data_IF_267045713201
#
_entry.id   IF_267045713201
#
_cell.length_a   1.000
_cell.length_b   1.000
_cell.length_c   1.000
_cell.angle_alpha   90.00
_cell.angle_beta   90.00
_cell.angle_gamma   90.00
#
_symmetry.space_group_name_H-M   'P 1'
#
loop_
_entity.id
_entity.type
_entity.pdbx_description
1 polymer ?
#
# COMPACT_ATOMS: atom_id res chain seq x y z
N UNK A 1 36.01 -19.25 27.84
CA UNK A 1 36.70 -17.97 27.54
C UNK A 1 35.61 -17.21 27.12
N UNK A 2 35.71 -16.26 28.13
CA UNK A 2 34.58 -14.79 28.72
C UNK A 2 35.50 -14.35 27.82
N UNK A 3 34.43 -13.72 26.35
CA UNK A 3 34.85 -12.63 25.73
C UNK A 3 34.49 -11.36 26.36
N UNK A 4 35.57 -10.33 26.80
CA UNK A 4 34.69 -9.29 27.53
C UNK A 4 34.94 -7.95 26.43
N UNK A 5 33.77 -7.91 26.00
CA UNK A 5 33.57 -6.68 25.33
C UNK A 5 33.03 -5.65 25.94
N UNK A 6 34.20 -4.65 25.24
CA UNK A 6 34.04 -3.22 26.01
C UNK A 6 33.01 -2.87 25.63
N UNK A 7 31.93 -1.66 26.47
CA UNK A 7 30.77 -1.19 26.21
C UNK A 7 31.29 0.07 25.39
N UNK A 8 30.37 -0.04 24.20
CA UNK A 8 30.29 1.20 23.54
C UNK A 8 29.96 2.36 23.86
N UNK A 9 30.52 3.39 24.99
CA UNK A 9 29.42 4.64 25.06
C UNK A 9 29.52 5.84 24.10
N UNK A 10 27.98 6.18 24.72
CA UNK A 10 27.87 7.40 23.59
C UNK A 10 28.55 8.86 24.14
N UNK A 11 29.24 9.53 23.61
CA UNK A 11 29.62 11.20 24.19
C UNK A 11 28.55 11.54 24.67
N UNK A 12 28.91 12.24 25.55
CA UNK A 12 27.95 13.02 26.86
C UNK A 12 26.77 12.81 27.68
N UNK A 13 27.26 11.62 28.23
CA UNK A 13 26.36 10.80 29.25
C UNK A 13 26.42 9.13 29.46
N UNK A 14 25.52 8.81 30.26
CA UNK A 14 25.69 7.53 31.00
C UNK A 14 24.99 6.33 29.67
N UNK A 15 24.88 6.57 28.83
CA UNK A 15 24.18 5.82 27.71
C UNK A 15 25.36 4.81 27.52
N UNK A 16 24.71 3.46 26.93
CA UNK A 16 25.87 2.31 26.01
C UNK A 16 25.36 2.21 25.03
N UNK A 17 25.62 1.66 23.88
CA UNK A 17 25.18 0.50 22.82
C UNK A 17 25.22 -0.61 23.35
N UNK A 18 24.24 -1.43 23.12
CA UNK A 18 24.06 -3.07 23.03
C UNK A 18 24.72 -3.34 21.93
N UNK A 19 25.76 -4.59 22.27
CA UNK A 19 26.35 -4.85 21.10
C UNK A 19 25.53 -5.70 20.32
N UNK A 20 24.65 -6.29 20.67
CA UNK A 20 23.78 -7.20 19.94
C UNK A 20 22.23 -6.75 19.61
N UNK A 21 21.76 -6.03 18.50
CA UNK A 21 20.62 -5.66 18.30
C UNK A 21 20.21 -6.70 16.96
N UNK A 22 19.01 -6.19 16.64
CA UNK A 22 18.44 -6.84 15.65
C UNK A 22 17.80 -5.81 14.92
N UNK A 23 18.12 -5.88 13.76
CA UNK A 23 17.21 -4.70 12.72
C UNK A 23 16.25 -5.48 12.13
N UNK A 24 14.74 -4.80 12.05
CA UNK A 24 13.67 -5.32 11.29
C UNK A 24 13.48 -4.39 10.27
N UNK A 25 13.14 -4.62 8.60
CA UNK A 25 12.67 -4.26 7.75
C UNK A 25 11.47 -4.97 7.33
N UNK A 26 10.76 -4.19 6.41
CA UNK A 26 9.46 -4.90 5.53
C UNK A 26 10.31 -5.86 5.11
N UNK A 27 9.20 -6.51 3.92
CA UNK A 27 9.38 -7.58 3.33
C UNK A 27 9.17 -7.28 1.74
N UNK A 28 9.20 -6.34 1.62
CA UNK A 28 8.80 -4.80 0.11
C UNK A 28 9.48 -3.79 0.26
N UNK A 29 10.28 -2.93 -0.64
CA UNK A 29 10.61 -1.76 -1.10
C UNK A 29 9.28 -0.79 -0.01
N UNK A 30 10.05 0.07 0.60
CA UNK A 30 9.10 1.11 0.80
C UNK A 30 8.06 1.84 -0.05
N UNK A 31 8.93 2.35 -1.21
CA UNK A 31 8.22 3.02 -2.43
C UNK A 31 7.46 2.20 -3.19
N UNK A 32 7.52 0.77 -2.84
CA UNK A 32 5.83 0.29 -3.67
C UNK A 32 4.86 0.69 -3.00
N UNK A 33 4.51 1.53 -1.98
CA UNK A 33 3.51 1.93 -1.59
C UNK A 33 3.20 3.05 -2.83
N UNK A 34 4.12 3.59 -3.80
CA UNK A 34 3.87 5.00 -4.23
C UNK A 34 3.20 4.41 -5.26
N UNK A 35 2.84 3.30 -5.60
CA UNK A 35 2.17 2.45 -6.75
C UNK A 35 0.18 3.06 -6.44
N UNK A 36 0.15 2.76 -5.49
CA UNK A 36 -0.80 3.05 -5.02
C UNK A 36 -1.29 4.75 -5.12
N UNK A 37 -0.43 5.54 -5.55
CA UNK A 37 -0.71 7.27 -5.75
C UNK A 37 -0.52 7.47 -7.41
N UNK A 38 -1.68 7.35 -8.10
CA UNK A 38 -1.99 7.96 -9.26
C UNK A 38 -0.82 9.16 -8.98
N UNK A 39 -0.64 9.36 -10.34
CA UNK A 39 0.29 10.79 -10.81
C UNK A 39 -0.93 11.63 -10.88
N UNK A 40 -0.24 12.67 -10.48
CA UNK A 40 -1.45 14.22 -11.13
C UNK A 40 -2.48 14.65 -10.89
N UNK A 41 -3.11 13.39 -10.13
CA UNK A 41 -4.45 13.07 -9.33
C UNK A 41 -4.63 14.16 -8.40
N UNK A 42 -3.20 13.82 -7.24
CA UNK A 42 -3.64 14.83 -6.26
C UNK A 42 -3.75 16.15 -6.53
N UNK A 43 -2.69 16.76 -7.72
CA UNK A 43 -2.75 18.55 -8.01
C UNK A 43 -4.08 18.32 -8.69
N UNK A 44 -4.68 17.91 -9.70
CA UNK A 44 -5.71 18.00 -10.40
C UNK A 44 -6.78 17.97 -8.86
N UNK A 45 -6.54 17.15 -8.21
CA UNK A 45 -7.93 17.47 -7.07
C UNK A 45 -7.69 18.98 -6.29
N UNK A 46 -6.18 19.20 -6.01
CA UNK A 46 -6.21 20.26 -5.32
C UNK A 46 -6.67 21.72 -5.88
N UNK A 47 -6.93 21.85 -7.23
CA UNK A 47 -8.27 22.86 -7.94
C UNK A 47 -9.22 23.67 -7.00
N UNK A 48 -10.29 22.46 -6.08
CA UNK A 48 -11.22 22.23 -5.47
C UNK A 48 -11.05 22.64 -3.94
N UNK A 49 -11.07 23.39 -3.79
CA UNK A 49 -10.76 23.91 -1.95
C UNK A 49 -11.82 23.41 -1.06
N UNK A 50 -11.88 23.72 0.07
CA UNK A 50 -13.09 23.37 0.96
C UNK A 50 -14.08 24.12 1.11
N UNK A 51 -15.09 23.58 0.48
CA UNK A 51 -16.59 24.79 0.61
C UNK A 51 -16.43 24.95 -1.50
N UNK A 52 -15.64 24.47 -2.31
CA UNK A 52 -16.07 24.36 -3.30
C UNK A 52 -17.23 23.96 -4.41
N UNK A 53 -18.09 25.02 -5.19
CA UNK A 53 -19.06 23.87 -5.69
C UNK A 53 -18.75 23.05 -6.84
N UNK A 54 -18.93 21.95 -6.33
CA UNK A 54 -18.36 20.68 -6.72
C UNK A 54 -19.52 20.09 -8.30
N UNK A 55 -19.33 21.20 -9.43
CA UNK A 55 -20.23 21.08 -10.09
C UNK A 55 -19.20 21.77 -11.72
N UNK A 56 -20.07 21.94 -12.42
CA UNK A 56 -19.62 22.56 -13.92
C UNK A 56 -18.03 21.71 -14.50
N UNK A 57 -18.00 22.70 -15.65
CA UNK A 57 -16.92 21.42 -16.65
C UNK A 57 -16.01 21.14 -15.90
N UNK A 58 -14.87 22.23 -14.93
CA UNK A 58 -13.77 21.82 -14.19
C UNK A 58 -14.22 20.35 -13.75
N UNK A 59 -15.54 20.67 -13.21
CA UNK A 59 -15.62 19.06 -11.71
C UNK A 59 -16.05 17.92 -12.87
N UNK A 60 -16.69 18.17 -14.12
CA UNK A 60 -16.56 17.15 -14.79
C UNK A 60 -15.42 16.66 -15.44
N UNK A 61 -14.37 16.86 -15.89
CA UNK A 61 -13.14 16.85 -16.29
C UNK A 61 -12.23 16.20 -15.38
N UNK A 62 -12.44 16.76 -14.59
CA UNK A 62 -11.77 15.61 -12.96
C UNK A 62 -12.42 14.52 -12.52
N UNK A 63 -13.89 14.07 -12.65
CA UNK A 63 -14.45 13.11 -12.31
C UNK A 63 -14.40 12.12 -12.94
N UNK A 64 -13.99 12.59 -14.81
CA UNK A 64 -13.59 11.77 -15.76
C UNK A 64 -12.17 11.19 -15.77
N UNK A 65 -11.45 12.12 -15.06
CA UNK A 65 -10.11 11.74 -14.67
C UNK A 65 -9.71 10.65 -13.40
N UNK A 66 -10.82 11.20 -12.48
CA UNK A 66 -11.02 9.68 -11.41
C UNK A 66 -11.23 8.64 -11.82
N UNK A 67 -12.11 8.79 -12.48
CA UNK A 67 -12.70 7.41 -13.30
C UNK A 67 -11.88 6.27 -13.60
N UNK A 68 -11.14 7.17 -14.73
CA UNK A 68 -10.28 6.63 -15.25
C UNK A 68 -8.74 6.00 -14.71
N UNK A 69 -7.97 6.82 -13.95
CA UNK A 69 -7.28 6.84 -12.35
C UNK A 69 -7.62 5.61 -11.65
N UNK A 70 -8.66 5.53 -11.50
CA UNK A 70 -9.70 4.30 -10.55
C UNK A 70 -9.31 3.03 -11.10
N UNK A 71 -9.47 2.79 -12.88
CA UNK A 71 -9.42 1.43 -13.49
C UNK A 71 -8.01 1.02 -13.40
N UNK A 72 -7.32 2.46 -13.52
CA UNK A 72 -5.82 1.86 -13.49
C UNK A 72 -5.02 1.76 -12.29
N UNK A 73 -5.86 1.96 -10.96
CA UNK A 73 -5.12 1.36 -10.22
C UNK A 73 -5.79 0.13 -9.27
N UNK A 74 -6.92 0.04 -9.97
CA UNK A 74 -7.45 -1.80 -9.82
C UNK A 74 -6.69 -2.65 -10.70
N UNK A 75 -6.02 -1.94 -12.00
CA UNK A 75 -5.54 -2.87 -12.65
C UNK A 75 -3.94 -3.16 -12.00
N UNK A 76 -3.54 -2.09 -11.15
CA UNK A 76 -2.10 -2.09 -10.42
C UNK A 76 -2.23 -2.69 -9.36
N UNK A 77 -3.45 -2.83 -8.48
CA UNK A 77 -3.90 -3.73 -7.16
C UNK A 77 -3.73 -5.13 -7.67
N UNK A 78 -4.60 -5.76 -9.33
CA UNK A 78 -4.80 -6.67 -9.64
C UNK A 78 -3.27 -7.33 -9.76
N UNK A 79 -2.35 -6.56 -10.61
CA UNK A 79 -1.07 -7.27 -10.86
C UNK A 79 -0.10 -7.17 -9.23
N UNK A 80 -0.28 -6.83 -8.24
CA UNK A 80 0.13 -6.87 -6.90
C UNK A 80 -0.31 -8.21 -6.50
N UNK A 81 -1.28 -8.23 -6.81
CA UNK A 81 -2.23 -9.51 -6.00
C UNK A 81 -1.74 -10.91 -6.69
N UNK A 82 -1.31 -10.72 -8.47
CA UNK A 82 -0.74 -11.49 -8.86
C UNK A 82 0.86 -12.29 -8.57
N UNK A 83 1.53 -11.14 -7.66
CA UNK A 83 2.55 -11.28 -7.07
C UNK A 83 2.92 -12.85 -6.84
N UNK A 84 3.24 -13.49 -7.55
CA UNK A 84 4.10 -15.16 -6.20
C UNK A 84 4.70 -14.70 -4.55
N UNK A 85 5.70 -13.34 -4.65
CA UNK A 85 6.26 -13.30 -3.65
C UNK A 85 4.96 -12.30 -2.75
N UNK A 86 3.90 -11.58 -3.19
CA UNK A 86 3.07 -10.67 -2.27
C UNK A 86 1.70 -12.48 -1.91
N UNK A 87 1.31 -12.86 -2.88
CA UNK A 87 0.36 -14.51 -2.48
C UNK A 87 1.10 -15.18 -1.08
N UNK A 88 2.47 -15.63 -1.52
CA UNK A 88 3.38 -16.15 -0.53
C UNK A 88 3.08 -15.43 1.08
N UNK A 89 3.36 -14.02 0.84
CA UNK A 89 3.59 -13.07 2.31
C UNK A 89 2.07 -13.78 3.11
N UNK A 90 0.88 -13.49 2.19
CA UNK A 90 -0.61 -13.30 2.27
C UNK A 90 -0.56 -14.78 2.83
N UNK A 91 -0.30 -15.53 2.46
CA UNK A 91 -0.93 -16.83 2.71
C UNK A 91 0.01 -17.10 4.03
N UNK A 92 1.26 -16.74 4.52
CA UNK A 92 1.91 -16.71 5.86
C UNK A 92 1.19 -16.13 6.64
N UNK A 93 0.30 -15.30 6.50
CA UNK A 93 -0.48 -14.24 7.43
C UNK A 93 -1.97 -14.97 7.34
N UNK A 94 -2.76 -14.85 5.89
CA UNK A 94 -4.45 -15.96 5.92
C UNK A 94 -4.11 -16.06 5.14
N UNK A 95 -3.94 -17.25 4.62
CA UNK A 95 -4.25 -18.41 3.52
C UNK A 95 -5.69 -18.37 2.90
N UNK A 96 -6.69 -17.56 3.71
CA UNK A 96 -8.15 -17.90 3.45
C UNK A 96 -8.35 -16.86 2.51
N UNK A 97 -8.07 -15.81 2.65
CA UNK A 97 -8.15 -14.38 2.26
C UNK A 97 -7.42 -15.29 0.56
N UNK A 98 -6.59 -15.71 -0.01
CA UNK A 98 -6.16 -15.96 -1.61
C UNK A 98 -7.80 -16.52 -2.39
N UNK A 99 -7.93 -17.63 -1.37
CA UNK A 99 -9.45 -17.89 -2.29
C UNK A 99 -10.70 -17.12 -1.85
N UNK A 100 -10.96 -16.11 -0.79
CA UNK A 100 -12.05 -15.04 -0.60
C UNK A 100 -11.84 -14.05 -1.02
N UNK A 101 -10.68 -13.31 -1.45
CA UNK A 101 -10.48 -12.14 -1.54
C UNK A 101 -9.46 -12.23 -3.09
N UNK A 102 -8.40 -12.64 -3.23
CA UNK A 102 -7.77 -12.63 -4.47
C UNK A 102 -8.05 -13.44 -5.05
N UNK A 103 -8.57 -14.71 -5.64
CA UNK A 103 -8.34 -15.53 -6.61
C UNK A 103 -9.85 -14.80 -7.40
N UNK A 104 -11.01 -13.98 -6.51
CA UNK A 104 -12.16 -13.25 -7.52
C UNK A 104 -11.54 -12.27 -7.41
N UNK A 105 -11.16 -11.40 -7.41
CA UNK A 105 -10.17 -9.68 -7.78
C UNK A 105 -9.59 -10.38 -8.63
N UNK A 106 -8.88 -11.38 -9.22
CA UNK A 106 -7.95 -11.23 -10.23
C UNK A 106 -9.29 -12.03 -11.41
N UNK A 107 -10.50 -12.15 -11.26
CA UNK A 107 -10.91 -12.97 -11.88
C UNK A 107 -11.83 -11.38 -12.45
N UNK A 108 -12.05 -10.57 -11.75
CA UNK A 108 -12.81 -9.20 -12.58
C UNK A 108 -11.93 -8.06 -13.52
N UNK A 109 -12.72 -7.93 -14.10
CA UNK A 109 -12.41 -6.90 -15.12
C UNK A 109 -12.79 -5.82 -14.82
N UNK A 110 -11.73 -4.37 -14.05
CA UNK A 110 -11.85 -3.18 -13.89
C UNK A 110 -12.39 -2.45 -15.16
N UNK A 111 -13.44 -1.60 -15.05
CA UNK A 111 -14.25 -0.97 -15.64
C UNK A 111 -14.93 0.36 -15.10
N UNK A 112 -15.03 1.32 -15.78
CA UNK A 112 -15.74 2.81 -15.27
C UNK A 112 -17.20 2.63 -15.16
N UNK A 113 -17.91 1.95 -15.27
CA UNK A 113 -19.43 1.58 -14.79
C UNK A 113 -19.71 0.75 -14.10
N UNK A 114 -18.64 -0.12 -13.78
CA UNK A 114 -18.85 -1.25 -12.73
C UNK A 114 -17.87 -0.93 -11.34
N UNK A 115 -18.23 -0.07 -10.73
CA UNK A 115 -18.00 0.53 -9.40
C UNK A 115 -19.04 -0.25 -8.16
N UNK A 116 -18.97 -1.67 -8.19
CA UNK A 116 -20.23 -1.93 -6.81
C UNK A 116 -19.24 -1.78 -5.85
N UNK A 117 -19.81 -2.31 -4.28
CA UNK A 117 -19.19 -2.31 -3.01
C UNK A 117 -17.99 -3.36 -3.11
N UNK A 118 -18.75 -4.59 -4.23
CA UNK A 118 -17.56 -5.46 -3.65
C UNK A 118 -16.12 -5.69 -4.12
N UNK A 119 -16.36 -5.43 -5.75
CA UNK A 119 -14.88 -4.82 -5.85
C UNK A 119 -13.97 -3.72 -4.93
N UNK A 120 -14.44 -2.91 -4.77
CA UNK A 120 -13.85 -1.62 -3.62
C UNK A 120 -13.29 -2.53 -2.90
N UNK A 121 -13.92 -3.42 -1.99
CA UNK A 121 -13.78 -4.16 -0.59
C UNK A 121 -12.43 -4.78 -0.98
N UNK A 122 -12.04 -5.44 -2.18
CA UNK A 122 -10.99 -6.36 -2.75
C UNK A 122 -9.99 -5.38 -2.96
N UNK A 123 -10.29 -4.15 -3.89
CA UNK A 123 -9.21 -3.50 -3.65
C UNK A 123 -8.57 -2.87 -2.45
N UNK A 124 -9.81 -2.77 -1.46
CA UNK A 124 -8.62 -1.86 -0.29
C UNK A 124 -8.22 -2.91 1.00
N UNK A 125 -8.46 -4.63 0.72
CA UNK A 125 -7.79 -5.36 0.91
C UNK A 125 -6.96 -5.72 0.27
N UNK A 126 -6.45 -5.65 -0.98
CA UNK A 126 -4.87 -5.38 -1.58
C UNK A 126 -3.77 -4.59 -1.09
N UNK A 127 -4.64 -2.75 -1.20
CA UNK A 127 -4.16 -2.17 -0.67
C UNK A 127 -3.58 -2.18 0.57
N UNK A 128 -4.25 -2.55 1.31
CA UNK A 128 -3.81 -2.69 3.10
C UNK A 128 -2.91 -3.75 3.26
N UNK A 129 -2.87 -4.58 2.49
CA UNK A 129 -1.63 -5.98 2.68
C UNK A 129 -0.36 -5.15 2.44
N UNK A 130 -0.42 -4.47 1.11
CA UNK A 130 0.27 -3.64 0.49
C UNK A 130 1.08 -2.74 0.84
N UNK A 131 0.40 -1.93 1.60
CA UNK A 131 1.27 -0.98 2.81
C UNK A 131 1.70 -1.94 3.60
N UNK A 132 0.85 -2.58 4.63
CA UNK A 132 1.82 -3.64 5.39
C UNK A 132 2.91 -3.92 5.11
N UNK A 133 2.47 -4.46 3.81
CA UNK A 133 4.36 -5.16 3.76
C UNK A 133 5.52 -3.99 3.08
N UNK A 134 5.37 -2.82 2.63
CA UNK A 134 5.98 -2.27 1.76
C UNK A 134 6.36 -1.15 3.62
N UNK A 135 5.58 -0.59 4.56
CA UNK A 135 5.82 0.46 5.38
C UNK A 135 5.98 0.14 6.69
N UNK A 136 4.92 -1.28 7.13
CA UNK A 136 5.27 -1.65 8.36
C UNK A 136 6.25 -2.81 9.05
N UNK A 137 6.87 -2.22 9.86
CA UNK A 137 7.46 -3.32 10.69
C UNK A 137 6.99 -4.19 11.90
N UNK A 138 6.08 -3.77 11.85
CA UNK A 138 5.19 -4.60 13.21
C UNK A 138 4.87 -6.21 13.02
N UNK A 139 5.00 -7.30 13.97
CA UNK A 139 4.53 -8.56 13.81
C UNK A 139 2.56 -8.52 14.37
#
# INVERSE_FOLDING_TARGET
MSDEHAPVLLPGGGWRLWEEFALRGPGFPAEGVLRLAPPGLAEAADKFGPGADLSGPEWQAFAEELSAAAVDTARHLQHIAGLPRFQAALAWQNPAVLRTGIAPFLRWTPGVDQRSSMPRQREELVAHYWQRFCVKNDT
#
